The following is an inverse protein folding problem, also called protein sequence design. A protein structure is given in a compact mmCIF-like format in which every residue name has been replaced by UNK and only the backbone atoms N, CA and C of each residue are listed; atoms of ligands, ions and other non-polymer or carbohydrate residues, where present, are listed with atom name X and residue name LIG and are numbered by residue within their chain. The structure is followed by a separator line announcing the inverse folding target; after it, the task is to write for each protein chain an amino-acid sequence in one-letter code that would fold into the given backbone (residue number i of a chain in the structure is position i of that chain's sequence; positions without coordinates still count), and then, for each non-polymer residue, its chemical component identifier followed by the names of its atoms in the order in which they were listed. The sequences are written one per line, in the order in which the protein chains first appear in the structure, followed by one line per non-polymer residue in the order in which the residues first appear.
data_IF_731615637813
#
_entry.id   IF_731615637813
#
_cell.length_a   1.000
_cell.length_b   1.000
_cell.length_c   1.000
_cell.angle_alpha   90.00
_cell.angle_beta   90.00
_cell.angle_gamma   90.00
#
_symmetry.space_group_name_H-M   'P 1'
#
loop_
_entity.id
_entity.type
_entity.pdbx_description
1 polymer ?
#
# COMPACT_ATOMS: atom_id res chain seq x y z
N UNK A 1 2.76 -4.89 -23.64
CA UNK A 1 1.67 -4.02 -22.70
C UNK A 1 2.36 -3.42 -21.65
N UNK A 2 2.61 -2.26 -21.69
CA UNK A 2 3.47 -1.50 -20.44
C UNK A 2 2.64 -1.22 -19.05
N UNK A 3 2.32 -2.43 -18.69
CA UNK A 3 2.01 -1.74 -16.91
C UNK A 3 2.68 -0.78 -16.27
N UNK A 4 1.69 -0.13 -16.43
CA UNK A 4 2.53 1.28 -15.66
C UNK A 4 2.24 1.18 -14.43
N UNK A 5 3.66 1.48 -13.73
CA UNK A 5 3.89 1.21 -12.36
C UNK A 5 2.87 2.09 -11.39
N UNK A 6 2.22 3.00 -12.07
CA UNK A 6 1.13 3.65 -11.23
C UNK A 6 -0.43 3.51 -11.18
N UNK A 7 -1.14 3.71 -9.93
CA UNK A 7 -2.23 3.04 -9.86
C UNK A 7 -3.70 3.64 -10.94
N UNK A 8 -4.52 3.35 -11.29
CA UNK A 8 -5.47 4.19 -11.98
C UNK A 8 -6.51 4.55 -10.98
N UNK A 9 -6.50 5.72 -10.24
CA UNK A 9 -7.16 6.09 -9.61
C UNK A 9 -8.27 7.23 -10.35
N UNK A 10 -9.37 6.97 -9.38
CA UNK A 10 -10.65 8.35 -9.95
C UNK A 10 -10.16 9.95 -10.23
N UNK A 11 -10.68 10.63 -10.31
CA UNK A 11 -10.39 12.19 -10.07
C UNK A 11 -10.70 12.17 -8.62
N UNK A 12 -10.25 13.20 -8.44
CA UNK A 12 -10.22 13.66 -6.36
C UNK A 12 -11.78 13.73 -6.34
N UNK A 13 -12.41 13.72 -4.77
CA UNK A 13 -11.74 13.68 -3.62
C UNK A 13 -11.27 11.61 -3.43
N UNK A 14 -10.41 11.35 -3.34
CA UNK A 14 -10.18 10.48 -2.30
C UNK A 14 -8.99 9.93 -1.68
N UNK A 15 -8.72 9.19 -0.82
CA UNK A 15 -7.71 9.32 -0.02
C UNK A 15 -6.43 8.42 -0.07
N UNK A 16 -5.27 9.11 0.16
CA UNK A 16 -3.99 8.19 0.11
C UNK A 16 -3.25 7.82 1.62
N UNK A 17 -2.92 6.56 1.99
CA UNK A 17 -2.37 6.10 3.17
C UNK A 17 -1.00 5.49 2.84
N UNK A 18 -0.07 6.67 3.23
CA UNK A 18 1.39 6.27 2.72
C UNK A 18 1.86 5.77 4.15
N UNK A 19 2.80 4.73 3.77
CA UNK A 19 3.46 4.17 4.74
C UNK A 19 4.61 3.43 4.61
N UNK A 20 5.84 4.92 5.51
CA UNK A 20 7.53 4.47 5.27
C UNK A 20 8.07 3.93 6.22
N UNK A 21 8.97 2.88 5.70
CA UNK A 21 9.72 1.83 6.37
C UNK A 21 11.14 1.92 5.99
N UNK A 22 12.00 1.28 7.00
CA UNK A 22 13.66 1.38 6.82
C UNK A 22 13.97 0.27 7.16
N UNK A 23 13.95 -1.12 6.78
CA UNK A 23 14.50 -1.86 6.83
C UNK A 23 15.78 -2.47 7.54
N UNK A 24 15.72 -3.64 8.67
CA UNK A 24 16.96 -3.66 9.93
C UNK A 24 17.47 -4.87 8.67
N UNK A 25 18.91 -5.18 9.14
CA UNK A 25 19.17 -6.13 9.04
C UNK A 25 19.14 -7.33 9.83
N UNK A 26 18.28 -8.50 8.61
CA UNK A 26 18.19 -9.64 9.54
C UNK A 26 16.97 -9.42 9.50
N UNK A 27 16.01 -8.88 8.51
CA UNK A 27 14.34 -8.71 7.88
C UNK A 27 13.51 -9.83 8.18
N UNK A 28 13.33 -10.50 9.58
CA UNK A 28 12.88 -11.55 10.20
C UNK A 28 11.43 -11.63 9.39
N UNK A 29 10.85 -12.19 7.91
CA UNK A 29 10.00 -12.16 7.40
C UNK A 29 8.61 -10.93 7.77
N UNK A 30 9.41 -9.45 7.59
CA UNK A 30 8.56 -8.14 7.25
C UNK A 30 7.96 -8.62 5.95
N UNK A 31 9.01 -8.93 5.14
CA UNK A 31 8.72 -8.58 3.42
C UNK A 31 7.19 -9.27 3.02
N UNK A 32 7.28 -10.76 3.66
CA UNK A 32 6.29 -11.21 3.48
C UNK A 32 4.98 -10.99 4.23
N UNK A 33 4.81 -10.49 5.51
CA UNK A 33 4.25 -9.70 6.11
C UNK A 33 3.77 -8.30 5.08
N UNK A 34 4.73 -7.47 4.98
CA UNK A 34 4.37 -6.38 3.84
C UNK A 34 3.79 -6.77 2.64
N UNK A 35 3.66 -7.75 2.15
CA UNK A 35 3.27 -8.61 0.72
C UNK A 35 1.65 -8.71 1.14
N UNK A 36 1.91 -9.83 1.92
CA UNK A 36 0.36 -10.33 3.06
C UNK A 36 -0.95 -9.08 3.27
N UNK A 37 -0.06 -8.32 3.98
CA UNK A 37 -1.25 -6.62 4.23
C UNK A 37 -1.40 -5.53 2.83
N UNK A 38 -0.77 -6.00 1.90
CA UNK A 38 -1.04 -5.43 0.55
C UNK A 38 -2.08 -6.16 -0.10
N UNK A 39 -1.81 -7.42 0.00
CA UNK A 39 -2.88 -8.61 -1.02
C UNK A 39 -4.14 -8.32 0.41
N UNK A 40 -4.04 -7.95 1.08
CA UNK A 40 -5.58 -8.26 1.94
C UNK A 40 -5.96 -6.73 1.61
N UNK A 41 -5.34 -5.89 1.68
CA UNK A 41 -5.68 -4.20 1.61
C UNK A 41 -6.62 -4.44 0.04
N UNK A 42 -5.80 -5.43 -0.87
CA UNK A 42 -6.55 -5.33 -2.14
C UNK A 42 -8.20 -5.81 -2.30
N UNK A 43 -8.23 -6.54 -1.18
CA UNK A 43 -9.45 -7.10 -1.20
C UNK A 43 -10.79 -6.13 -0.56
N UNK A 44 -10.15 -5.30 -0.01
CA UNK A 44 -11.41 -4.41 1.16
C UNK A 44 -11.88 -3.34 0.13
N UNK A 45 -13.57 -3.45 0.27
CA UNK A 45 -14.29 -2.82 -0.29
C UNK A 45 -13.43 -0.71 -0.75
N UNK A 46 -13.55 -0.29 -1.70
CA UNK A 46 -13.30 1.08 -1.42
C UNK A 46 -11.59 1.34 -1.78
N UNK A 47 -10.95 -0.12 -1.85
CA UNK A 47 -9.38 0.09 -2.33
C UNK A 47 -9.36 0.56 -4.11
N UNK A 48 -8.59 1.56 -4.06
CA UNK A 48 -8.39 2.00 -5.72
C UNK A 48 -6.60 1.77 -5.94
N UNK A 49 -5.98 0.95 -5.10
CA UNK A 49 -4.38 0.86 -5.93
C UNK A 49 -3.28 1.01 -5.20
N UNK A 50 -2.53 0.37 -5.72
CA UNK A 50 -0.95 0.71 -4.61
C UNK A 50 -0.39 0.95 -5.33
N UNK A 51 0.38 1.13 -4.48
CA UNK A 51 1.98 1.73 -5.35
C UNK A 51 3.47 1.29 -4.35
N UNK A 52 4.28 1.19 -4.85
CA UNK A 52 5.33 0.21 -3.95
C UNK A 52 7.07 0.70 -4.39
N UNK A 53 7.79 1.31 -3.84
CA UNK A 53 9.15 1.32 -3.69
C UNK A 53 9.95 1.31 -3.07
N UNK A 54 11.22 0.92 -3.43
CA UNK A 54 12.71 0.08 -2.32
C UNK A 54 13.43 0.92 -3.01
N UNK A 55 14.63 1.69 -2.19
CA UNK A 55 15.45 1.86 -2.08
C UNK A 55 16.68 0.84 -1.96
N UNK A 56 18.35 1.09 -2.81
CA UNK A 56 18.69 -0.45 -2.23
C UNK A 56 19.24 0.47 -0.73
N UNK A 57 19.09 1.14 0.26
CA UNK A 57 19.38 1.57 1.74
C UNK A 57 18.29 0.98 2.22
N UNK A 58 17.70 0.02 1.44
CA UNK A 58 16.70 -0.50 2.60
C UNK A 58 14.99 0.37 3.02
N UNK A 59 15.09 1.93 2.96
CA UNK A 59 14.20 2.60 2.91
C UNK A 59 13.17 2.52 1.62
N UNK A 60 12.13 2.56 2.47
CA UNK A 60 10.78 2.21 0.81
C UNK A 60 9.24 2.73 1.42
N UNK A 61 8.73 2.95 0.49
CA UNK A 61 7.40 3.72 0.16
C UNK A 61 6.22 2.67 0.10
N UNK A 62 5.50 2.32 1.02
CA UNK A 62 3.89 2.04 -0.12
C UNK A 62 3.16 3.14 0.05
N UNK A 63 2.17 3.41 -0.91
CA UNK A 63 1.07 4.21 -0.77
C UNK A 63 0.01 3.28 -1.46
N UNK A 64 -1.10 3.05 -0.34
CA UNK A 64 -2.72 2.46 -1.06
C UNK A 64 -3.50 3.84 -0.96
N UNK A 65 -4.69 3.76 -2.70
CA UNK A 65 -5.44 4.73 -2.34
C UNK A 65 -6.85 4.17 -2.36
N UNK A 66 -7.72 4.84 -1.25
CA UNK A 66 -8.76 5.00 -1.11
C UNK A 66 -10.15 5.57 -1.49
N UNK A 67 -11.43 4.99 -1.32
CA UNK A 67 -12.56 6.02 -2.05
C UNK A 67 -13.13 6.91 -0.94
N UNK A 68 -12.92 5.92 0.46
CA UNK A 68 -13.56 7.12 1.77
C UNK A 68 -12.38 7.21 3.05
N UNK A 69 -12.34 7.67 4.12
CA UNK A 69 -11.87 7.32 5.00
C UNK A 69 -12.60 6.36 6.12
N UNK A 70 -13.90 6.02 5.98
CA UNK A 70 -14.80 4.93 6.20
C UNK A 70 -13.81 3.40 5.86
N UNK A 71 -13.63 3.82 4.27
CA UNK A 71 -13.15 2.50 3.56
C UNK A 71 -12.02 2.12 4.63
N UNK A 72 -10.79 3.57 5.22
CA UNK A 72 -9.40 2.53 5.37
C UNK A 72 -10.10 2.39 6.89
N UNK A 73 -10.58 2.63 7.59
CA UNK A 73 -10.89 2.44 9.11
C UNK A 73 -11.72 1.33 8.99
N UNK A 74 -12.13 0.41 7.98
CA UNK A 74 -12.43 -1.06 7.82
C UNK A 74 -11.60 -1.87 7.82
N UNK A 75 -10.28 -1.14 6.90
CA UNK A 75 -9.32 -2.15 6.66
C UNK A 75 -8.28 -2.35 8.08
N UNK A 76 -8.37 -0.89 8.68
CA UNK A 76 -7.65 -0.83 9.77
C UNK A 76 -8.40 -2.44 11.20
N UNK A 77 -9.05 -1.99 11.09
CA UNK A 77 -9.94 -2.86 12.17
C UNK A 77 -10.33 -4.00 11.79
N UNK A 78 -9.50 -4.76 10.44
CA UNK A 78 -9.92 -6.20 10.41
C UNK A 78 -8.02 -6.93 10.32
#
# INVERSE_FOLDING_TARGET
MTTSAFSKTPPPPYYAVIFSSLRTPGDHGYAQMAEKMVALASQQPGFLGIESARGQDGFGITVSYWASAEAITHWQTH
#
